data_IF_312429720786
#
_entry.id   IF_312429720786
#
_cell.length_a   1.000
_cell.length_b   1.000
_cell.length_c   1.000
_cell.angle_alpha   90.00
_cell.angle_beta   90.00
_cell.angle_gamma   90.00
#
_symmetry.space_group_name_H-M   'P 1'
#
loop_
_entity.id
_entity.type
_entity.pdbx_description
1 polymer ?
#
# COMPACT_ATOMS: atom_id res chain seq x y z
N UNK A 1 47.80 -40.05 29.81
CA UNK A 1 47.04 -39.64 28.55
C UNK A 1 45.49 -38.89 29.37
N UNK A 2 45.49 -37.57 29.37
CA UNK A 2 43.70 -37.05 29.19
C UNK A 2 43.41 -37.18 30.40
N UNK A 3 43.42 -35.83 31.60
CA UNK A 3 42.58 -34.84 31.38
C UNK A 3 41.17 -34.53 31.78
N UNK A 4 40.63 -34.99 33.23
CA UNK A 4 40.34 -33.41 33.50
C UNK A 4 38.87 -32.97 32.99
N UNK A 5 37.85 -32.86 34.42
CA UNK A 5 37.11 -31.51 33.82
C UNK A 5 35.27 -31.70 33.91
N UNK A 6 34.44 -32.13 34.97
CA UNK A 6 33.13 -31.41 35.33
C UNK A 6 32.38 -31.43 33.95
N UNK A 7 31.40 -32.11 34.37
CA UNK A 7 29.94 -31.73 33.56
C UNK A 7 29.53 -30.59 34.50
N UNK A 8 29.46 -29.14 34.34
CA UNK A 8 28.97 -28.24 34.71
C UNK A 8 27.08 -28.20 34.35
N UNK A 9 26.33 -28.01 35.52
CA UNK A 9 25.13 -27.84 35.69
C UNK A 9 24.92 -26.81 34.72
N UNK A 10 23.96 -26.38 33.72
CA UNK A 10 24.21 -25.49 32.75
C UNK A 10 22.11 -24.60 33.24
N UNK A 11 22.29 -24.12 34.56
CA UNK A 11 21.10 -23.52 34.99
C UNK A 11 20.62 -22.21 33.53
N UNK A 12 19.40 -23.42 32.60
CA UNK A 12 18.84 -22.23 31.86
C UNK A 12 17.80 -21.11 32.84
N UNK A 13 18.82 -20.26 33.41
CA UNK A 13 18.14 -18.47 33.21
C UNK A 13 17.31 -18.25 32.33
N UNK A 14 15.86 -18.50 32.18
CA UNK A 14 15.14 -17.89 31.51
C UNK A 14 14.91 -16.65 31.91
N UNK A 15 15.85 -15.69 31.37
CA UNK A 15 15.81 -14.03 31.28
C UNK A 15 14.68 -13.69 30.85
N UNK A 16 13.38 -13.76 31.69
CA UNK A 16 12.56 -13.04 30.85
C UNK A 16 12.52 -11.43 30.14
N UNK A 17 12.48 -11.51 28.89
CA UNK A 17 12.72 -10.99 27.78
C UNK A 17 11.72 -9.69 28.25
N UNK A 18 12.24 -8.58 28.61
CA UNK A 18 10.90 -7.29 28.71
C UNK A 18 9.76 -7.70 27.36
N UNK A 19 8.74 -7.78 27.69
CA UNK A 19 7.54 -7.67 26.27
C UNK A 19 8.06 -6.01 25.84
N UNK A 20 8.39 -6.35 24.76
CA UNK A 20 8.75 -5.15 23.74
C UNK A 20 7.72 -4.38 23.85
N UNK A 21 7.34 -3.29 24.03
CA UNK A 21 6.24 -2.47 23.97
C UNK A 21 5.76 -1.96 22.95
N UNK A 22 5.51 -2.69 21.96
CA UNK A 22 5.37 -2.09 20.55
C UNK A 22 4.39 -1.27 20.23
N UNK A 23 4.44 -0.53 19.36
CA UNK A 23 3.17 1.26 19.26
C UNK A 23 2.81 0.33 19.23
N UNK A 24 1.10 0.99 19.48
CA UNK A 24 -0.41 0.30 18.68
C UNK A 24 -1.15 1.48 18.44
N UNK A 25 -1.98 1.45 17.60
CA UNK A 25 -2.96 2.36 17.22
C UNK A 25 -3.29 3.34 18.50
N UNK A 26 -4.08 2.74 19.70
CA UNK A 26 -3.95 3.05 20.80
C UNK A 26 -3.39 4.19 21.89
N UNK A 27 -1.94 4.02 21.68
CA UNK A 27 -1.01 4.87 21.53
C UNK A 27 -0.34 6.11 20.85
N UNK A 28 -0.61 6.00 19.54
CA UNK A 28 -1.11 6.72 18.60
C UNK A 28 -2.02 7.69 18.65
N UNK A 29 -2.86 7.26 19.49
CA UNK A 29 -3.67 8.33 19.26
C UNK A 29 -4.03 9.27 21.01
N UNK A 30 -3.29 8.57 22.21
CA UNK A 30 -2.80 9.26 23.36
C UNK A 30 -1.58 10.18 22.82
N UNK A 31 -0.82 9.71 21.95
CA UNK A 31 0.28 10.65 21.77
C UNK A 31 -0.21 12.18 21.13
N UNK A 32 -0.96 11.69 20.27
CA UNK A 32 -1.55 12.70 19.49
C UNK A 32 -2.32 13.74 20.53
N UNK A 33 -3.63 13.32 21.29
CA UNK A 33 -4.10 13.90 21.89
C UNK A 33 -3.07 14.46 23.38
N UNK A 34 -2.35 14.13 23.81
CA UNK A 34 -1.41 14.59 24.48
C UNK A 34 -0.11 15.81 23.91
N UNK A 35 -0.94 16.14 22.77
CA UNK A 35 -0.15 17.37 22.21
C UNK A 35 1.45 17.11 21.68
N UNK A 36 1.83 15.45 22.01
CA UNK A 36 3.18 15.53 21.24
C UNK A 36 3.17 15.57 19.66
N UNK A 37 4.69 16.52 18.78
CA UNK A 37 4.91 16.76 17.87
C UNK A 37 4.53 15.37 16.96
N UNK A 38 3.63 16.22 15.27
CA UNK A 38 3.96 15.33 14.28
C UNK A 38 5.15 14.36 14.31
N UNK A 39 6.01 15.18 14.22
CA UNK A 39 7.14 14.65 13.89
C UNK A 39 8.10 13.71 15.01
N UNK A 40 7.43 13.84 16.38
CA UNK A 40 7.64 12.98 16.99
C UNK A 40 7.44 11.03 16.66
N UNK A 41 5.85 11.73 16.75
CA UNK A 41 5.13 10.56 16.60
C UNK A 41 5.40 9.37 15.03
N UNK A 42 5.64 10.57 14.48
CA UNK A 42 6.34 9.73 12.95
C UNK A 42 7.29 9.15 12.88
N UNK A 43 7.96 9.51 13.46
CA UNK A 43 9.31 9.17 13.88
C UNK A 43 9.15 7.92 14.52
N UNK A 44 8.71 7.85 15.87
CA UNK A 44 8.00 6.76 16.30
C UNK A 44 7.54 5.47 16.10
N UNK A 45 6.55 5.73 15.00
CA UNK A 45 5.65 4.96 14.56
C UNK A 45 7.21 4.22 13.38
N UNK A 46 7.52 5.01 12.92
CA UNK A 46 8.49 4.36 11.76
C UNK A 46 9.54 3.82 12.28
N UNK A 47 10.07 3.71 13.67
CA UNK A 47 10.93 2.75 14.76
C UNK A 47 10.19 1.52 14.98
N UNK A 48 8.80 1.76 15.65
CA UNK A 48 8.56 0.95 16.37
C UNK A 48 7.07 0.36 16.23
N UNK A 49 6.35 0.75 14.74
CA UNK A 49 4.75 0.88 14.41
C UNK A 49 4.72 -0.70 14.13
N UNK A 50 5.64 -1.97 13.56
CA UNK A 50 5.29 -3.21 13.84
C UNK A 50 3.83 -3.57 13.90
N UNK A 51 2.94 -3.25 15.12
CA UNK A 51 1.96 -3.64 15.54
C UNK A 51 0.62 -3.03 15.13
N UNK A 52 0.82 -1.60 14.26
CA UNK A 52 -0.19 -1.00 13.98
C UNK A 52 -0.96 -1.67 12.80
N UNK A 53 -2.02 -1.04 12.95
CA UNK A 53 -2.95 -1.43 11.90
C UNK A 53 -3.41 0.05 10.60
N UNK A 54 -3.54 -0.40 9.66
CA UNK A 54 -4.08 0.58 9.08
C UNK A 54 -5.45 0.30 8.42
N UNK A 55 -5.95 -0.65 8.51
CA UNK A 55 -7.63 -1.24 8.40
C UNK A 55 -8.62 0.35 8.45
N UNK A 56 -9.54 0.42 7.54
CA UNK A 56 -10.10 1.52 7.01
C UNK A 56 -11.02 2.01 8.70
N UNK A 57 -11.64 0.68 9.13
CA UNK A 57 -12.39 1.29 10.98
C UNK A 57 -10.89 1.78 11.43
N UNK A 58 -9.96 1.53 11.54
CA UNK A 58 -8.56 1.99 12.65
C UNK A 58 -8.26 3.59 12.38
N UNK A 59 -8.09 3.83 10.71
CA UNK A 59 -7.50 4.83 9.98
C UNK A 59 -8.78 5.69 10.50
N UNK A 60 -10.16 5.46 10.23
CA UNK A 60 -11.37 6.26 11.05
C UNK A 60 -11.54 6.55 12.77
N UNK A 61 -11.34 5.43 13.05
CA UNK A 61 -11.12 5.70 14.08
C UNK A 61 -10.09 6.69 14.62
N UNK A 62 -8.61 6.49 14.35
CA UNK A 62 -7.85 7.43 14.75
C UNK A 62 -8.20 9.46 14.10
N UNK A 63 -8.35 8.58 13.18
CA UNK A 63 -9.05 10.65 12.44
C UNK A 63 -9.92 11.20 13.69
N UNK A 64 -11.34 10.63 13.63
CA UNK A 64 -12.10 10.54 14.41
C UNK A 64 -11.89 11.03 16.54
N UNK A 65 -10.56 10.40 17.05
CA UNK A 65 -9.80 10.74 17.45
C UNK A 65 -9.03 12.15 18.04
N UNK A 66 -9.06 12.39 16.55
CA UNK A 66 -8.34 13.69 16.19
C UNK A 66 -6.92 13.98 16.09
N UNK A 67 -6.64 12.47 15.35
CA UNK A 67 -4.96 12.51 14.61
C UNK A 67 -5.38 12.89 13.66
N UNK A 68 -3.70 13.93 12.85
CA UNK A 68 -3.95 14.51 12.26
C UNK A 68 -3.44 13.65 10.94
N UNK A 69 -3.58 13.94 9.42
CA UNK A 69 -3.63 13.07 8.40
C UNK A 69 -1.96 12.77 8.08
N UNK A 70 -1.18 13.46 8.59
CA UNK A 70 0.13 13.42 8.77
C UNK A 70 0.98 11.89 9.32
N UNK A 71 0.39 12.14 10.56
CA UNK A 71 0.36 10.66 11.27
C UNK A 71 -0.39 9.44 10.92
N UNK A 72 -1.50 9.83 10.17
CA UNK A 72 -2.37 9.03 9.60
C UNK A 72 -1.20 8.07 8.31
N UNK A 73 -0.89 9.06 7.46
CA UNK A 73 -0.11 8.67 6.28
C UNK A 73 1.11 7.75 6.72
N UNK A 74 1.75 7.85 8.09
CA UNK A 74 2.74 7.37 8.44
C UNK A 74 2.60 6.16 9.07
N UNK A 75 0.88 5.75 9.64
CA UNK A 75 0.25 4.88 10.06
C UNK A 75 0.15 3.82 8.59
N UNK A 76 -0.54 4.45 7.43
CA UNK A 76 -0.54 3.58 6.63
C UNK A 76 0.62 3.39 5.76
N UNK A 77 1.62 3.76 5.77
CA UNK A 77 3.15 3.31 5.10
C UNK A 77 4.16 2.53 6.03
N UNK A 78 3.69 2.22 7.19
CA UNK A 78 4.26 1.40 8.29
C UNK A 78 3.36 0.15 8.19
N UNK A 79 2.26 0.17 8.33
CA UNK A 79 1.11 -1.07 8.22
C UNK A 79 0.88 -0.98 7.64
N UNK A 80 0.60 -2.69 6.83
CA UNK A 80 0.01 -3.37 5.89
C UNK A 80 -1.50 -3.29 6.04
N UNK A 81 -2.58 -2.93 4.99
CA UNK A 81 -3.83 -2.73 5.60
C UNK A 81 -4.08 -4.29 5.33
N UNK A 82 -5.00 -5.08 6.50
CA UNK A 82 -5.85 -6.10 6.77
C UNK A 82 -6.14 -6.67 5.52
N UNK A 83 -7.53 -5.82 5.21
CA UNK A 83 -8.33 -5.87 3.92
C UNK A 83 -8.03 -4.91 2.40
N UNK A 84 -8.23 -5.46 1.36
CA UNK A 84 -8.59 -4.56 0.08
C UNK A 84 -9.46 -3.35 0.32
N UNK A 85 -8.98 -2.38 0.11
CA UNK A 85 -10.08 -1.33 -0.38
C UNK A 85 -10.96 -1.78 -1.33
N UNK A 86 -12.03 -1.01 -0.85
CA UNK A 86 -13.38 -1.33 -2.07
C UNK A 86 -14.26 0.23 -1.96
N UNK A 87 -14.83 -0.05 -2.89
CA UNK A 87 -16.18 1.43 -2.97
C UNK A 87 -16.52 1.73 -1.59
N UNK A 88 -16.82 0.65 -0.93
CA UNK A 88 -17.69 0.85 0.67
C UNK A 88 -16.58 1.60 1.42
N UNK A 89 -15.56 1.05 1.01
CA UNK A 89 -14.38 1.47 2.19
C UNK A 89 -13.87 2.87 1.65
N UNK A 90 -13.95 3.18 0.56
CA UNK A 90 -13.94 4.64 -0.10
C UNK A 90 -14.78 6.00 0.75
N UNK A 91 -15.57 5.38 0.43
CA UNK A 91 -16.96 5.99 0.93
C UNK A 91 -17.09 6.23 2.54
N UNK A 92 -16.61 5.17 3.39
CA UNK A 92 -16.71 5.61 4.47
C UNK A 92 -15.46 6.56 5.29
N UNK A 93 -14.33 6.40 4.43
CA UNK A 93 -13.15 6.96 4.35
C UNK A 93 -13.27 8.74 3.98
N UNK A 94 -14.07 9.12 2.91
CA UNK A 94 -14.49 10.19 2.64
C UNK A 94 -15.84 11.03 3.89
N UNK A 95 -16.91 9.62 4.45
CA UNK A 95 -17.56 9.76 5.51
C UNK A 95 -17.15 10.67 6.85
N UNK A 96 -16.07 10.36 7.06
CA UNK A 96 -14.74 10.23 8.10
C UNK A 96 -14.08 11.23 7.95
N UNK A 97 -14.33 11.92 7.11
CA UNK A 97 -13.30 13.59 6.40
C UNK A 97 -11.88 13.14 6.25
N UNK A 98 -11.67 12.28 5.86
CA UNK A 98 -10.21 12.01 5.26
C UNK A 98 -10.19 12.96 3.36
N UNK A 99 -9.14 13.58 3.82
CA UNK A 99 -8.84 14.14 2.18
C UNK A 99 -8.70 13.49 0.90
N UNK A 100 -9.29 13.95 0.41
CA UNK A 100 -8.87 13.29 -1.05
C UNK A 100 -7.81 12.89 -1.41
N UNK A 101 -6.71 14.09 -0.73
CA UNK A 101 -5.36 13.32 -1.08
C UNK A 101 -4.92 12.13 -0.62
N UNK A 102 -5.25 12.19 0.68
CA UNK A 102 -5.05 11.27 1.95
C UNK A 102 -5.80 9.76 0.79
N UNK A 103 -6.97 9.67 0.94
CA UNK A 103 -7.58 8.45 0.07
C UNK A 103 -6.71 8.09 -1.25
N UNK A 104 -6.72 9.08 -2.41
CA UNK A 104 -5.63 8.93 -3.16
C UNK A 104 -4.88 8.32 -2.90
N UNK A 105 -3.69 8.63 -1.82
CA UNK A 105 -2.11 8.04 -1.68
C UNK A 105 -2.78 6.56 -0.91
N UNK A 106 -3.88 5.90 -0.58
CA UNK A 106 -4.30 4.86 0.24
C UNK A 106 -4.36 3.74 -1.14
N UNK A 107 -5.41 4.24 -2.13
CA UNK A 107 -5.73 3.49 -3.39
C UNK A 107 -4.55 3.52 -3.94
N UNK A 108 -3.32 4.33 -4.10
CA UNK A 108 -2.16 3.87 -4.83
C UNK A 108 -1.06 2.64 -4.36
N UNK A 109 -1.35 2.97 -2.72
CA UNK A 109 -0.57 2.00 -1.89
C UNK A 109 -0.96 0.89 -1.19
N UNK A 110 -2.14 0.63 -1.04
CA UNK A 110 -2.79 -0.58 -0.92
C UNK A 110 -3.58 -1.61 -1.96
N UNK A 111 -3.51 -2.99 -1.38
CA UNK A 111 -4.32 -3.93 -2.49
C UNK A 111 -5.79 -3.21 -2.65
N UNK A 112 -6.68 -3.06 -4.32
CA UNK A 112 -7.85 -2.15 -3.69
C UNK A 112 -8.67 -3.52 -4.51
N UNK A 113 -10.20 -3.34 -4.85
CA UNK A 113 -10.84 -4.02 -4.99
C UNK A 113 -12.32 -3.10 -5.93
N UNK A 114 -11.82 -2.72 -6.64
CA UNK A 114 -13.06 -1.74 -7.21
C UNK A 114 -13.79 -2.62 -8.03
N UNK A 115 -15.35 -2.41 -8.02
CA UNK A 115 -16.39 -3.48 -8.66
C UNK A 115 -16.18 -1.73 -9.37
N UNK A 116 -16.21 -1.50 -10.96
CA UNK A 116 -16.53 -0.94 -11.27
C UNK A 116 -17.89 -0.84 -12.47
N UNK A 117 -19.02 -0.09 -12.05
CA UNK A 117 -20.21 0.08 -12.71
C UNK A 117 -20.84 0.98 -13.06
N UNK A 118 -21.71 1.46 -13.68
CA UNK A 118 -22.08 2.80 -14.45
C UNK A 118 -22.80 3.19 -12.81
N UNK A 119 -23.65 2.62 -12.52
CA UNK A 119 -24.43 2.72 -11.33
C UNK A 119 -23.93 2.78 -10.18
N UNK A 120 -22.84 2.01 -10.17
CA UNK A 120 -22.26 2.08 -8.50
C UNK A 120 -21.11 3.66 -8.57
N UNK A 121 -20.48 3.79 -9.77
CA UNK A 121 -20.13 5.67 -9.83
C UNK A 121 -20.72 6.21 -9.59
N UNK A 122 -22.36 6.14 -10.03
CA UNK A 122 -22.81 7.16 -9.96
C UNK A 122 -23.21 7.11 -8.31
N UNK A 123 -23.70 6.01 -7.47
CA UNK A 123 -24.34 6.01 -6.26
C UNK A 123 -23.08 6.67 -5.36
N UNK A 124 -21.60 6.23 -5.67
CA UNK A 124 -20.58 7.11 -5.00
C UNK A 124 -20.01 8.48 -5.00
N UNK A 125 -20.46 8.39 -6.48
CA UNK A 125 -20.48 10.43 -6.49
C UNK A 125 -21.42 10.93 -5.27
N UNK A 126 -22.63 10.61 -5.69
CA UNK A 126 -23.90 11.25 -4.98
C UNK A 126 -24.03 10.97 -3.66
N UNK A 127 -23.02 10.16 -3.25
CA UNK A 127 -22.61 9.65 -1.55
C UNK A 127 -21.27 10.47 -0.96
N UNK A 128 -20.66 11.38 -2.15
CA UNK A 128 -19.73 12.26 -1.76
C UNK A 128 -18.49 12.20 -2.56
N UNK A 129 -17.86 11.15 -2.92
CA UNK A 129 -17.02 10.80 -3.00
C UNK A 129 -16.46 11.51 -4.68
N UNK A 130 -15.37 12.10 -4.89
CA UNK A 130 -15.17 12.89 -5.84
C UNK A 130 -14.72 12.85 -6.72
N UNK A 131 -15.13 13.35 -7.89
CA UNK A 131 -14.79 12.96 -9.70
C UNK A 131 -13.17 12.81 -9.38
N UNK A 132 -12.20 13.15 -8.68
CA UNK A 132 -10.76 12.96 -9.16
C UNK A 132 -10.32 11.20 -8.42
N UNK A 133 -11.51 11.26 -6.83
CA UNK A 133 -11.33 9.58 -6.26
C UNK A 133 -11.77 8.51 -7.06
N UNK A 134 -13.31 9.28 -7.95
CA UNK A 134 -13.96 7.85 -9.02
C UNK A 134 -13.27 7.77 -10.21
N UNK A 135 -12.08 8.66 -10.58
CA UNK A 135 -11.33 8.21 -11.65
C UNK A 135 -9.72 7.94 -11.76
N UNK A 136 -9.35 7.84 -9.98
CA UNK A 136 -8.88 6.60 -9.47
C UNK A 136 -8.76 5.61 -9.54
N UNK A 137 -9.70 5.19 -8.89
CA UNK A 137 -10.66 3.74 -8.70
C UNK A 137 -10.34 3.35 -10.09
N UNK A 138 -11.62 3.47 -10.93
CA UNK A 138 -11.53 3.56 -12.24
C UNK A 138 -10.44 3.17 -13.38
N UNK A 139 -9.08 3.53 -12.33
CA UNK A 139 -8.25 3.28 -13.10
C UNK A 139 -7.64 2.25 -12.56
N UNK A 140 -7.46 1.82 -11.48
CA UNK A 140 -6.85 0.87 -10.66
C UNK A 140 -7.48 -0.17 -10.79
N UNK A 141 -8.79 -0.34 -11.11
CA UNK A 141 -9.23 -1.38 -11.16
C UNK A 141 -9.34 -2.29 -12.68
N UNK A 142 -8.59 -1.22 -13.79
CA UNK A 142 -8.67 -1.35 -15.20
C UNK A 142 -6.86 -1.71 -14.88
N UNK A 143 -5.75 -1.56 -14.47
CA UNK A 143 -4.53 -1.97 -14.09
C UNK A 143 -4.44 -3.13 -13.98
N UNK A 144 -5.22 -3.91 -12.76
CA UNK A 144 -4.74 -5.49 -12.42
C UNK A 144 -5.75 -6.23 -13.25
N UNK A 145 -6.85 -6.19 -14.11
CA UNK A 145 -7.02 -6.77 -14.51
C UNK A 145 -6.07 -7.63 -16.41
N UNK A 146 -4.83 -7.81 -16.18
CA UNK A 146 -4.31 -8.28 -16.96
C UNK A 146 -4.26 -9.82 -16.83
N UNK A 147 -5.30 -10.61 -17.38
CA UNK A 147 -5.20 -12.00 -17.23
C UNK A 147 -3.75 -12.11 -17.34
N UNK A 148 -3.37 -13.34 -16.78
CA UNK A 148 -2.32 -14.43 -16.81
C UNK A 148 -1.82 -14.88 -18.15
N UNK A 149 -1.79 -14.85 -19.02
CA UNK A 149 -1.94 -15.37 -20.41
C UNK A 149 -1.91 -14.37 -21.26
N UNK A 150 -2.02 -13.20 -21.52
CA UNK A 150 -2.03 -12.28 -22.64
C UNK A 150 -0.45 -12.00 -22.84
N UNK A 151 0.80 -13.12 -23.63
CA UNK A 151 1.76 -12.73 -24.14
C UNK A 151 1.43 -11.73 -25.75
N UNK A 152 2.28 -10.57 -24.62
CA UNK A 152 2.43 -9.75 -25.73
C UNK A 152 3.60 -10.07 -26.75
N UNK A 153 2.83 -10.79 -27.67
CA UNK A 153 3.90 -10.93 -29.40
C UNK A 153 4.04 -9.76 -29.64
N UNK A 154 5.02 -8.64 -29.34
CA UNK A 154 5.68 -7.96 -30.12
C UNK A 154 6.09 -8.48 -31.27
N UNK A 155 5.46 -9.19 -32.73
CA UNK A 155 6.09 -9.53 -33.29
C UNK A 155 6.61 -8.28 -34.42
N UNK A 156 8.53 -8.13 -33.65
CA UNK A 156 9.15 -7.15 -34.62
C UNK A 156 8.48 -7.37 -36.22
N UNK A 157 7.99 -6.67 -36.57
CA UNK A 157 7.63 -6.82 -37.97
C UNK A 157 9.14 -6.44 -38.91
N UNK A 158 9.37 -7.44 -39.19
CA UNK A 158 10.61 -8.31 -39.46
C UNK A 158 10.89 -7.31 -40.55
N UNK A 159 12.71 -6.86 -40.38
CA UNK A 159 13.43 -6.14 -41.18
C UNK A 159 12.82 -5.87 -43.00
N UNK A 160 12.14 -4.59 -43.18
CA UNK A 160 12.16 -4.68 -44.49
C UNK A 160 13.46 -5.24 -45.23
N UNK A 161 13.45 -6.00 -45.94
CA UNK A 161 14.08 -6.28 -46.90
C UNK A 161 14.77 -5.66 -48.44
N UNK A 162 15.43 -4.44 -48.10
CA UNK A 162 16.01 -3.94 -48.50
C UNK A 162 16.96 -4.94 -49.53
N UNK A 163 16.28 -5.48 -50.54
CA UNK A 163 17.13 -6.11 -51.76
C UNK A 163 17.78 -5.86 -52.20
N UNK A 164 19.23 -5.67 -51.82
CA UNK A 164 20.63 -5.20 -52.53
C UNK A 164 20.50 -5.93 -54.08
N UNK A 165 19.42 -5.39 -54.82
CA UNK A 165 19.88 -6.09 -56.36
C UNK A 165 21.46 -6.00 -56.69
N UNK A 166 21.89 -6.79 -57.70
CA UNK A 166 23.16 -7.20 -57.81
C UNK A 166 23.32 -6.18 -59.34
N UNK A 167 24.65 -5.50 -59.05
CA UNK A 167 25.19 -5.52 -60.26
C UNK A 167 25.51 -6.70 -61.14
N UNK A 168 24.79 -6.45 -62.26
CA UNK A 168 24.79 -7.44 -62.89
C UNK A 168 24.12 -7.36 -63.91
N UNK A 169 22.97 -6.59 -64.45
CA UNK A 169 21.84 -6.59 -65.55
C UNK A 169 23.37 -5.73 -66.65
N UNK A 170 23.41 -7.15 -67.57
CA UNK A 170 23.99 -6.38 -68.92
C UNK A 170 23.20 -5.55 -69.64
N UNK A 171 23.71 -4.12 -69.56
CA UNK A 171 23.29 -2.85 -70.73
C UNK A 171 23.24 -3.57 -72.08
N UNK A 172 22.53 -4.13 -72.79
CA UNK A 172 22.66 -4.67 -73.95
C UNK A 172 22.15 -2.97 -74.43
N UNK A 173 22.62 -2.41 -75.42
CA UNK A 173 22.96 -1.04 -76.40
C UNK A 173 22.04 -1.75 -77.84
#
# INVERSE_FOLDING_TARGET
MKAFLAGALFLCLAVGLPAQATLSNSDVIKMANAGLSDDFVTNLIDQQGSQLSSDVASLIDMKNAGVNERILTAVSKKAPASEPLNGDSVLRLTKAGLSDNFIADLINRQPSKFTVSGSRIVELKEAGVSERILSLMVSDSGARDLPAGTQISVRLIDSIDSEKDKSGDEFRA
#
